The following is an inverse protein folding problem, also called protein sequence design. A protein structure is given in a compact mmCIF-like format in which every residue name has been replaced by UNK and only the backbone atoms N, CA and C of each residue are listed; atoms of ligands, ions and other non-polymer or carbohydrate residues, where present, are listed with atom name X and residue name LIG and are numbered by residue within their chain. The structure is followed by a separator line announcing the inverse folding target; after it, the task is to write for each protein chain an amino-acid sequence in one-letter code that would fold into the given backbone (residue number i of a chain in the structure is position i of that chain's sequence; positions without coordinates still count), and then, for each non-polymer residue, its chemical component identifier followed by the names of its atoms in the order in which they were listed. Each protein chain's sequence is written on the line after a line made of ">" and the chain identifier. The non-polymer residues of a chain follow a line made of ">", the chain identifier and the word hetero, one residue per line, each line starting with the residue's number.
data_IF_820456658641
#
_entry.id   IF_820456658641
#
_cell.length_a   1.000
_cell.length_b   1.000
_cell.length_c   1.000
_cell.angle_alpha   90.00
_cell.angle_beta   90.00
_cell.angle_gamma   90.00
#
_symmetry.space_group_name_H-M   'P 1'
#
loop_
_entity.id
_entity.type
_entity.pdbx_description
1 polymer ?
#
# COMPACT_ATOMS: atom_id res chain seq x y z
N UNK A 1 22.54 16.04 -15.22
CA UNK A 1 21.41 16.96 -14.32
C UNK A 1 21.46 18.00 -15.75
N UNK A 2 20.41 18.25 -16.13
CA UNK A 2 20.06 19.35 -17.35
C UNK A 2 19.51 20.62 -16.54
N UNK A 3 20.93 21.79 -16.20
CA UNK A 3 20.23 23.28 -15.80
C UNK A 3 20.25 23.78 -17.06
N UNK A 4 19.03 24.73 -16.67
CA UNK A 4 18.80 25.36 -17.67
C UNK A 4 17.81 26.72 -16.84
N UNK A 5 18.30 27.99 -17.25
CA UNK A 5 17.94 28.80 -16.19
C UNK A 5 17.80 29.13 -14.51
N UNK A 6 19.40 28.30 -14.46
CA UNK A 6 19.39 28.06 -13.11
C UNK A 6 18.54 27.38 -12.08
N UNK A 7 17.46 26.53 -13.25
CA UNK A 7 16.57 25.63 -12.73
C UNK A 7 17.62 23.98 -13.07
N UNK A 8 17.39 23.22 -11.83
CA UNK A 8 18.52 22.03 -12.02
C UNK A 8 16.78 20.89 -12.38
N UNK A 9 16.67 20.44 -13.77
CA UNK A 9 15.77 19.53 -14.16
C UNK A 9 16.43 18.63 -13.96
N UNK A 10 15.04 17.42 -13.36
CA UNK A 10 15.19 15.80 -13.50
C UNK A 10 16.13 15.23 -14.96
N UNK A 11 17.25 14.43 -14.93
CA UNK A 11 17.55 14.25 -16.15
C UNK A 11 16.72 13.30 -16.63
N UNK A 12 16.89 13.83 -18.08
CA UNK A 12 15.72 13.36 -19.41
C UNK A 12 15.74 11.74 -19.18
N UNK A 13 17.44 11.38 -19.56
CA UNK A 13 18.00 10.04 -19.83
C UNK A 13 18.31 9.10 -18.32
N UNK A 14 17.45 9.07 -17.71
CA UNK A 14 17.96 7.93 -16.76
C UNK A 14 17.05 6.52 -17.20
N UNK A 15 17.77 5.41 -16.62
CA UNK A 15 17.77 3.58 -16.57
C UNK A 15 16.14 3.77 -16.36
N UNK A 16 15.50 2.80 -17.34
CA UNK A 16 14.34 2.38 -17.02
C UNK A 16 14.28 1.63 -15.56
N UNK A 17 14.96 1.03 -15.07
CA UNK A 17 14.35 0.60 -13.38
C UNK A 17 14.15 1.85 -12.85
N UNK A 18 14.83 3.09 -12.61
CA UNK A 18 14.53 4.38 -12.17
C UNK A 18 13.27 4.47 -12.44
N UNK A 19 12.95 4.58 -13.45
CA UNK A 19 11.64 5.18 -14.20
C UNK A 19 10.59 4.47 -13.54
N UNK A 20 10.39 2.42 -13.39
CA UNK A 20 9.58 1.92 -12.80
C UNK A 20 9.78 2.24 -11.32
N UNK A 21 10.86 2.73 -10.47
CA UNK A 21 11.00 2.81 -8.83
C UNK A 21 10.09 4.27 -8.86
N UNK A 22 9.84 5.23 -10.32
CA UNK A 22 9.45 6.44 -9.57
C UNK A 22 7.91 6.15 -9.81
N UNK A 23 7.42 5.50 -11.23
CA UNK A 23 6.52 4.82 -11.18
C UNK A 23 5.88 4.54 -10.00
N UNK A 24 6.50 3.38 -9.30
CA UNK A 24 5.91 2.54 -8.08
C UNK A 24 5.29 3.43 -7.10
N UNK A 25 6.44 4.33 -6.48
CA UNK A 25 5.93 5.51 -5.41
C UNK A 25 4.95 6.50 -6.31
N UNK A 26 5.35 6.68 -7.49
CA UNK A 26 3.99 8.20 -7.79
C UNK A 26 2.49 7.33 -7.66
N UNK A 27 2.77 5.93 -7.94
CA UNK A 27 1.33 5.22 -8.11
C UNK A 27 0.80 5.25 -6.48
N UNK A 28 1.62 4.57 -5.52
CA UNK A 28 1.54 4.24 -4.36
C UNK A 28 0.53 6.15 -4.18
N UNK A 29 1.18 7.42 -3.91
CA UNK A 29 1.04 8.44 -3.65
C UNK A 29 -0.25 8.93 -4.20
N UNK A 30 -0.13 8.47 -5.68
CA UNK A 30 -1.67 8.80 -6.48
C UNK A 30 -2.92 7.96 -6.01
N UNK A 31 -2.57 6.26 -6.12
CA UNK A 31 -3.84 5.53 -5.11
C UNK A 31 -3.86 6.45 -3.27
N UNK A 32 -2.99 6.43 -3.03
CA UNK A 32 -3.46 7.36 -1.56
C UNK A 32 -4.14 8.43 -1.47
N UNK A 33 -4.25 9.57 -2.49
CA UNK A 33 -4.63 10.68 -2.00
C UNK A 33 -5.28 10.61 -2.78
N UNK A 34 -6.24 9.68 -4.03
CA UNK A 34 -7.00 10.48 -5.15
C UNK A 34 -8.03 8.92 -5.11
N UNK A 35 -7.89 7.83 -4.93
CA UNK A 35 -8.66 7.28 -4.69
C UNK A 35 -9.71 6.87 -4.11
N UNK A 36 -9.87 7.32 -3.24
CA UNK A 36 -11.04 7.39 -2.18
C UNK A 36 -12.11 8.99 -2.84
N UNK A 37 -11.47 9.74 -3.19
CA UNK A 37 -12.54 10.33 -4.10
C UNK A 37 -12.81 10.39 -5.04
N UNK A 38 -12.04 9.34 -5.97
CA UNK A 38 -12.61 9.15 -7.34
C UNK A 38 -13.78 7.88 -7.17
N UNK A 39 -13.47 6.97 -6.34
CA UNK A 39 -14.57 5.98 -6.16
C UNK A 39 -15.86 6.42 -5.25
N UNK A 40 -15.62 7.07 -4.85
CA UNK A 40 -16.69 8.12 -4.00
C UNK A 40 -17.45 9.17 -5.03
N UNK A 41 -17.24 10.06 -6.05
CA UNK A 41 -17.21 10.37 -7.00
C UNK A 41 -18.15 9.22 -7.86
N UNK A 42 -17.59 8.07 -8.52
CA UNK A 42 -17.49 7.40 -9.39
C UNK A 42 -18.92 6.47 -8.94
N UNK A 43 -19.35 6.19 -7.43
CA UNK A 43 -20.29 5.90 -6.95
C UNK A 43 -22.19 6.71 -6.82
N UNK A 44 -21.17 8.32 -6.84
CA UNK A 44 -22.26 9.04 -6.99
C UNK A 44 -22.90 9.05 -8.33
N UNK A 45 -22.61 9.49 -9.47
CA UNK A 45 -22.65 9.28 -10.70
C UNK A 45 -22.87 8.34 -10.74
N UNK A 46 -22.45 6.90 -10.86
CA UNK A 46 -23.07 5.79 -11.14
C UNK A 46 -24.76 5.61 -10.56
N UNK A 47 -25.28 6.18 -9.13
CA UNK A 47 -26.52 6.83 -8.49
C UNK A 47 -27.22 7.46 -8.99
N UNK A 48 -27.09 8.04 -10.49
CA UNK A 48 -27.42 8.92 -11.27
C UNK A 48 -27.99 8.33 -13.04
N UNK A 49 -27.35 7.17 -13.17
CA UNK A 49 -27.50 6.23 -14.00
C UNK A 49 -28.37 4.85 -14.20
N UNK A 50 -28.33 3.99 -15.28
CA UNK A 50 -29.09 2.39 -14.46
C UNK A 50 -28.76 1.16 -14.30
N UNK A 51 -26.83 2.00 -13.75
CA UNK A 51 -26.28 1.31 -12.92
C UNK A 51 -26.52 1.31 -11.54
N UNK A 52 -27.39 2.04 -11.11
CA UNK A 52 -27.63 2.33 -9.55
C UNK A 52 -27.51 1.25 -8.83
N UNK A 53 -28.45 0.31 -9.13
CA UNK A 53 -28.15 -1.04 -8.35
C UNK A 53 -26.83 -1.44 -7.77
N UNK A 54 -25.89 -0.86 -8.83
CA UNK A 54 -23.99 -1.40 -8.34
C UNK A 54 -23.70 -0.40 -6.73
N UNK A 55 -23.60 0.80 -6.83
CA UNK A 55 -23.86 1.29 -5.58
C UNK A 55 -24.52 0.94 -4.42
N UNK A 56 -25.85 0.14 -4.93
CA UNK A 56 -27.01 0.00 -3.41
C UNK A 56 -26.03 -1.51 -2.78
N UNK A 57 -25.54 -2.37 -3.55
CA UNK A 57 -25.55 -3.52 -3.72
C UNK A 57 -23.81 -3.58 -2.60
N UNK A 58 -23.05 -2.55 -2.85
CA UNK A 58 -21.59 -2.28 -2.57
C UNK A 58 -22.24 -1.52 -1.31
N UNK A 59 -22.73 -0.59 -1.01
CA UNK A 59 -22.97 -0.08 0.16
C UNK A 59 -23.68 -1.24 1.41
N UNK A 60 -24.96 -2.19 0.72
CA UNK A 60 -25.38 -3.26 1.28
C UNK A 60 -24.27 -4.45 1.60
N UNK A 61 -23.37 -4.54 0.73
CA UNK A 61 -22.27 -4.90 1.18
C UNK A 61 -20.98 -4.76 2.52
N UNK A 62 -20.91 -3.18 2.46
CA UNK A 62 -20.18 -2.52 3.60
C UNK A 62 -21.20 -2.38 4.50
N UNK A 63 -22.20 -1.95 4.90
CA UNK A 63 -23.07 -2.32 6.26
C UNK A 63 -22.86 -3.82 6.99
N UNK A 64 -23.08 -4.92 5.99
CA UNK A 64 -23.24 -6.04 6.71
C UNK A 64 -21.69 -6.48 6.88
N UNK A 65 -20.93 -5.72 5.68
CA UNK A 65 -19.31 -6.01 6.39
C UNK A 65 -18.27 -5.13 7.58
N UNK A 66 -19.36 -4.09 8.03
CA UNK A 66 -18.61 -3.33 8.74
C UNK A 66 -17.56 -3.55 10.09
N UNK A 67 -17.49 -4.71 10.51
CA UNK A 67 -16.84 -5.18 12.06
C UNK A 67 -15.80 -5.96 11.05
N UNK A 68 -15.46 -5.97 9.57
CA UNK A 68 -14.06 -6.58 9.32
C UNK A 68 -12.75 -5.61 9.01
N UNK A 69 -13.20 -4.34 9.52
CA UNK A 69 -11.99 -3.17 9.77
C UNK A 69 -11.29 -3.90 11.39
N UNK A 70 -12.41 -4.10 12.18
CA UNK A 70 -11.80 -4.66 13.68
C UNK A 70 -11.22 -5.52 13.67
N UNK A 71 -11.63 -6.72 12.59
CA UNK A 71 -10.45 -7.45 12.78
C UNK A 71 -9.82 -8.55 11.63
N UNK A 72 -8.86 -6.55 11.27
CA UNK A 72 -7.91 -6.98 10.52
C UNK A 72 -7.96 -6.28 9.35
N UNK A 73 -9.30 -6.32 8.22
CA UNK A 73 -9.29 -6.30 7.12
C UNK A 73 -9.26 -7.43 6.14
N UNK A 74 -8.86 -7.22 4.91
CA UNK A 74 -9.06 -8.56 4.12
C UNK A 74 -7.50 -8.31 3.30
N UNK A 75 -6.65 -9.27 3.27
CA UNK A 75 -5.23 -9.50 3.05
C UNK A 75 -5.84 -10.18 1.33
N UNK A 76 -5.08 -9.36 0.60
CA UNK A 76 -5.22 -10.01 -1.06
C UNK A 76 -4.08 -10.21 -1.68
N UNK A 77 -3.66 -11.34 -1.51
CA UNK A 77 -2.53 -12.24 -2.20
C UNK A 77 -2.10 -11.52 -3.31
N UNK A 78 -2.24 -11.42 -4.52
CA UNK A 78 -2.14 -10.17 -5.85
C UNK A 78 -1.87 -9.58 -5.02
N UNK A 79 -2.47 -8.41 -4.65
CA UNK A 79 -2.10 -7.21 -4.52
C UNK A 79 -0.69 -7.67 -3.82
N UNK A 80 -0.67 -8.10 -2.07
CA UNK A 80 0.80 -8.23 -1.80
C UNK A 80 2.07 -8.56 -2.57
N UNK A 81 1.81 -9.37 -3.57
CA UNK A 81 2.74 -9.55 -4.55
C UNK A 81 2.82 -8.97 -5.79
N UNK A 82 2.17 -8.16 -5.87
CA UNK A 82 2.17 -7.06 -7.02
C UNK A 82 4.01 -6.48 -7.39
N UNK A 83 4.54 -6.89 -8.94
CA UNK A 83 5.55 -6.62 -8.54
C UNK A 83 6.13 -5.37 -9.09
N UNK A 84 5.59 -4.13 -8.73
CA UNK A 84 5.64 -2.54 -8.38
C UNK A 84 6.38 -2.63 -7.18
N UNK A 85 5.84 -3.18 -6.40
CA UNK A 85 5.88 -3.25 -4.81
C UNK A 85 7.78 -3.35 -4.44
N UNK A 86 8.36 -4.07 -5.30
CA UNK A 86 9.76 -4.51 -5.36
C UNK A 86 10.36 -3.09 -5.82
N UNK A 87 10.02 -2.42 -7.04
CA UNK A 87 10.53 -1.48 -7.01
C UNK A 87 10.37 -0.15 -6.08
N UNK A 88 8.89 -0.40 -5.76
CA UNK A 88 8.52 0.50 -4.49
C UNK A 88 9.68 0.87 -3.36
N UNK A 89 9.88 -0.29 -3.07
CA UNK A 89 10.93 -0.52 -1.87
C UNK A 89 12.17 -0.38 -2.34
N UNK A 90 12.86 -0.83 -3.40
CA UNK A 90 14.05 -0.02 -4.18
C UNK A 90 14.07 1.53 -3.84
N UNK A 91 13.07 1.91 -4.05
CA UNK A 91 13.31 3.38 -4.57
C UNK A 91 14.26 4.30 -3.06
N UNK A 92 13.35 3.79 -1.91
CA UNK A 92 13.88 4.32 -0.92
C UNK A 92 14.55 3.10 0.12
N UNK A 93 15.76 2.69 -0.60
CA UNK A 93 16.37 1.15 -0.32
C UNK A 93 15.74 0.56 0.80
N UNK A 94 14.06 0.11 0.99
CA UNK A 94 14.00 -0.29 2.08
C UNK A 94 14.59 -2.02 2.06
N UNK A 95 14.99 -2.37 3.34
CA UNK A 95 15.12 -3.93 3.81
C UNK A 95 14.47 -4.14 5.11
N UNK A 96 13.93 -5.39 4.84
CA UNK A 96 13.37 -6.13 6.43
C UNK A 96 15.13 -6.79 6.76
N UNK A 97 15.51 -6.42 7.98
CA UNK A 97 16.27 -7.52 8.51
C UNK A 97 15.73 -8.07 9.35
N UNK A 98 16.23 -9.52 9.80
CA UNK A 98 15.54 -10.74 10.92
C UNK A 98 16.30 -10.73 12.12
N UNK A 99 16.75 -10.21 12.71
CA UNK A 99 17.31 -10.41 14.03
C UNK A 99 17.27 -11.49 14.57
N UNK A 100 15.78 -12.15 14.68
CA UNK A 100 15.51 -13.16 15.88
C UNK A 100 14.18 -13.58 15.08
N UNK A 101 13.95 -15.11 15.33
CA UNK A 101 12.98 -15.77 14.78
C UNK A 101 11.94 -15.77 16.10
N UNK A 102 10.70 -15.81 15.32
CA UNK A 102 9.48 -15.33 16.18
C UNK A 102 8.55 -17.04 16.21
N UNK A 103 7.80 -17.01 16.99
CA UNK A 103 7.14 -18.13 17.24
C UNK A 103 5.96 -18.39 16.36
N UNK A 104 5.43 -18.83 14.95
CA UNK A 104 4.38 -18.54 13.92
C UNK A 104 3.06 -19.01 15.24
N UNK A 105 3.29 -20.00 16.43
CA UNK A 105 2.10 -20.05 17.03
C UNK A 105 1.71 -18.86 18.02
N UNK A 106 2.25 -17.96 18.03
CA UNK A 106 2.32 -16.45 19.01
C UNK A 106 1.62 -15.52 18.20
N UNK A 107 0.80 -14.37 18.72
CA UNK A 107 0.99 -13.03 18.51
C UNK A 107 1.81 -12.10 18.88
N UNK A 108 1.97 -10.95 18.08
CA UNK A 108 2.47 -10.39 17.99
C UNK A 108 2.20 -8.49 18.15
N UNK A 109 2.71 -8.09 18.52
CA UNK A 109 2.70 -6.28 18.33
C UNK A 109 3.43 -6.12 17.82
N UNK A 110 4.05 -4.87 16.57
CA UNK A 110 5.27 -4.35 16.05
C UNK A 110 4.90 -2.89 16.37
N UNK A 111 5.85 -2.82 16.74
CA UNK A 111 6.04 -0.97 16.90
C UNK A 111 6.67 -0.51 15.71
N UNK A 112 5.96 0.79 15.09
CA UNK A 112 7.30 0.53 13.60
C UNK A 112 7.42 2.66 14.50
N UNK A 113 8.18 3.00 14.33
CA UNK A 113 8.95 4.58 14.54
C UNK A 113 10.24 4.85 13.44
N UNK A 114 10.36 5.96 12.44
CA UNK A 114 9.11 7.13 12.91
C UNK A 114 8.13 6.72 11.82
N UNK A 115 7.25 7.35 12.03
CA UNK A 115 6.02 7.19 11.48
C UNK A 115 5.39 8.79 10.71
N UNK A 116 5.04 8.75 9.34
CA UNK A 116 4.50 9.84 8.87
C UNK A 116 3.37 9.74 8.62
N UNK A 117 2.64 10.48 7.45
CA UNK A 117 1.33 10.10 6.59
C UNK A 117 1.04 9.02 5.93
N UNK A 118 2.08 8.87 5.57
CA UNK A 118 2.19 7.74 4.78
C UNK A 118 3.71 6.93 5.34
N UNK A 119 3.41 5.85 5.80
CA UNK A 119 4.90 4.66 6.62
C UNK A 119 4.48 3.97 5.62
N UNK A 120 5.89 4.53 4.53
CA UNK A 120 6.84 3.85 3.57
C UNK A 120 7.07 2.34 3.56
N UNK A 121 7.85 2.36 4.74
CA UNK A 121 8.61 1.37 5.66
C UNK A 121 7.48 0.64 6.28
N UNK A 122 6.91 0.59 6.61
CA UNK A 122 5.38 -0.30 7.26
C UNK A 122 4.91 -0.75 5.82
N UNK A 123 4.67 -0.32 4.96
CA UNK A 123 3.18 -0.54 3.66
C UNK A 123 4.71 -1.43 2.97
N UNK A 124 5.84 -1.59 2.84
CA UNK A 124 6.85 -2.18 1.92
C UNK A 124 7.11 -3.28 2.67
N UNK A 125 7.01 -3.36 3.67
CA UNK A 125 7.89 -4.57 5.02
C UNK A 125 6.61 -5.70 5.45
N UNK A 126 5.23 -4.68 5.60
CA UNK A 126 3.89 -5.36 6.06
C UNK A 126 2.73 -5.90 5.55
N UNK A 127 2.66 -4.74 4.78
CA UNK A 127 1.62 -4.50 3.53
C UNK A 127 1.42 -5.52 2.43
N UNK A 128 2.70 -5.22 1.89
CA UNK A 128 3.47 -5.89 0.75
C UNK A 128 4.53 -7.22 0.84
N UNK A 129 4.77 -7.76 -0.01
CA UNK A 129 5.77 -8.92 -0.17
C UNK A 129 7.32 -8.49 -0.36
N UNK A 130 6.98 -6.92 -0.65
CA UNK A 130 8.69 -6.35 -1.44
C UNK A 130 9.67 -6.57 -0.90
N UNK A 131 9.65 -6.76 0.38
CA UNK A 131 10.54 -7.31 1.32
C UNK A 131 11.28 -8.78 1.83
N UNK A 132 9.79 -9.62 1.31
CA UNK A 132 10.11 -11.00 1.49
C UNK A 132 9.34 -10.85 3.12
N UNK A 133 8.60 -10.65 4.08
CA UNK A 133 8.48 -10.84 4.92
C UNK A 133 7.60 -12.12 5.35
N UNK A 134 7.36 -12.33 4.32
CA UNK A 134 6.09 -14.29 4.58
C UNK A 134 7.48 -15.16 4.36
N UNK A 135 8.64 -14.99 3.63
CA UNK A 135 9.44 -15.42 3.41
C UNK A 135 10.52 -15.60 4.58
N UNK A 136 10.83 -14.70 5.56
CA UNK A 136 11.48 -14.71 6.81
C UNK A 136 10.49 -15.17 7.85
N UNK A 137 9.50 -15.16 8.21
CA UNK A 137 8.80 -14.96 9.06
C UNK A 137 7.57 -16.10 8.47
N UNK A 138 8.34 -17.15 8.03
CA UNK A 138 7.14 -18.33 7.75
C UNK A 138 6.22 -18.41 8.82
N UNK A 139 4.50 -18.93 8.10
CA UNK A 139 3.51 -18.68 9.05
C UNK A 139 3.46 -17.46 9.94
N UNK A 140 3.63 -16.62 9.82
CA UNK A 140 3.32 -15.28 10.88
C UNK A 140 2.54 -14.34 9.42
N UNK A 141 1.28 -14.23 9.80
CA UNK A 141 0.13 -13.10 8.81
C UNK A 141 0.50 -11.75 9.46
N UNK A 142 1.25 -10.78 8.90
CA UNK A 142 1.00 -9.16 9.12
C UNK A 142 -0.33 -8.74 8.83
N UNK A 143 -1.31 -8.12 9.84
CA UNK A 143 -2.77 -7.42 9.40
C UNK A 143 -2.09 -6.18 10.12
N UNK A 144 -1.74 -4.93 9.20
CA UNK A 144 -1.59 -3.46 9.80
C UNK A 144 -2.72 -3.08 9.86
N UNK A 145 -2.60 -2.56 11.19
CA UNK A 145 -4.22 -1.58 11.44
C UNK A 145 -3.52 -0.42 12.17
N UNK A 146 -4.66 0.18 12.33
CA UNK A 146 -4.29 2.01 13.24
C UNK A 146 -5.33 1.26 14.30
N UNK A 147 -4.72 1.91 15.63
CA UNK A 147 -5.41 1.69 17.29
C UNK A 147 -6.27 2.48 16.49
N UNK A 148 -7.71 2.30 17.15
CA UNK A 148 -8.66 3.15 17.59
C UNK A 148 -7.80 4.19 18.76
N UNK A 149 -8.19 5.27 18.60
CA UNK A 149 -8.19 6.13 19.75
C UNK A 149 -9.61 6.65 20.92
#
# INVERSE_FOLDING_TARGET
>A
MTKFFGIEFAPLHIPFKRRLQTLAVLYELTDFMFSGFFFTILLLYLMLTPFFFIPILYFSWMFYDKDTFNRGGRLWPAFRRFFLWRYYAEYFPIKLHKTADLNPNKNYIIGYHPHGILPFGAFANFNTEATGFSEKFPGITTRPITLEM
#
